data_IF_212592932969
#
_entry.id   IF_212592932969
#
_cell.length_a   1.000
_cell.length_b   1.000
_cell.length_c   1.000
_cell.angle_alpha   90.00
_cell.angle_beta   90.00
_cell.angle_gamma   90.00
#
_symmetry.space_group_name_H-M   'P 1'
#
loop_
_entity.id
_entity.type
_entity.pdbx_description
1 polymer ?
#
# COMPACT_ATOMS: atom_id res chain seq x y z
N UNK A 1 11.77 12.20 -7.39
CA UNK A 1 10.89 10.84 -6.72
C UNK A 1 10.01 10.24 -7.69
N UNK A 2 9.99 9.03 -7.85
CA UNK A 2 9.36 8.12 -8.75
C UNK A 2 7.91 7.50 -8.20
N UNK A 3 7.19 7.78 -8.49
CA UNK A 3 5.55 6.82 -8.30
C UNK A 3 5.25 6.01 -9.12
N UNK A 4 5.06 4.50 -9.37
CA UNK A 4 4.96 3.79 -9.88
C UNK A 4 3.75 3.16 -9.19
N UNK A 5 2.44 2.92 -10.61
CA UNK A 5 1.18 2.65 -10.08
C UNK A 5 0.36 2.09 -11.84
N UNK A 6 -0.19 1.92 -11.30
CA UNK A 6 -1.25 1.19 -12.50
C UNK A 6 -1.98 2.10 -13.00
N UNK A 7 -1.61 2.19 -14.38
CA UNK A 7 -2.49 3.49 -15.47
C UNK A 7 -4.37 3.61 -15.26
N UNK A 8 -4.34 2.31 -14.98
CA UNK A 8 -6.34 2.84 -14.43
C UNK A 8 -6.26 3.11 -13.09
N UNK A 9 -5.29 3.29 -11.79
CA UNK A 9 -5.51 3.65 -10.80
C UNK A 9 -5.75 5.25 -10.88
N UNK A 10 -6.92 5.30 -9.80
CA UNK A 10 -7.70 7.00 -10.04
C UNK A 10 -7.28 7.45 -8.14
N UNK A 11 -6.90 6.97 -7.60
CA UNK A 11 -6.94 7.40 -5.90
C UNK A 11 -5.90 8.04 -5.69
N UNK A 12 -4.40 7.34 -6.24
CA UNK A 12 -3.22 7.94 -6.19
C UNK A 12 -2.82 9.26 -5.42
N UNK A 13 -4.01 10.46 -6.35
CA UNK A 13 -3.54 11.85 -6.02
C UNK A 13 -4.53 12.56 -5.73
N UNK A 14 -5.58 11.52 -4.97
CA UNK A 14 -6.54 12.08 -4.23
C UNK A 14 -6.51 12.08 -2.33
N UNK A 15 -7.22 13.49 -2.19
CA UNK A 15 -6.79 13.33 -0.46
C UNK A 15 -8.00 12.57 0.16
N UNK A 16 -7.25 11.69 0.80
CA UNK A 16 -8.38 11.11 1.87
C UNK A 16 -8.89 11.88 2.64
N UNK A 17 -10.63 12.03 2.18
CA UNK A 17 -11.05 13.02 3.16
C UNK A 17 -12.25 12.06 3.67
N UNK A 18 -13.55 12.60 4.67
CA UNK A 18 -14.79 12.20 5.28
C UNK A 18 -15.53 12.81 4.23
N UNK A 19 -16.25 11.71 3.68
CA UNK A 19 -17.57 11.61 2.41
C UNK A 19 -18.61 12.84 2.56
N UNK A 20 -19.23 13.12 3.99
CA UNK A 20 -19.73 14.01 4.80
C UNK A 20 -19.14 15.28 4.49
N UNK A 21 -17.97 15.62 5.24
CA UNK A 21 -17.85 16.95 5.71
C UNK A 21 -16.89 17.48 4.60
N UNK A 22 -16.33 16.63 3.96
CA UNK A 22 -15.15 16.61 2.78
C UNK A 22 -13.85 17.40 3.68
N UNK A 23 -13.70 17.18 5.23
CA UNK A 23 -12.61 17.44 5.33
C UNK A 23 -11.15 16.46 5.48
N UNK A 24 -10.28 16.56 6.13
CA UNK A 24 -9.35 15.79 5.94
C UNK A 24 -9.03 15.34 7.34
N UNK A 25 -8.96 13.93 7.73
CA UNK A 25 -8.89 13.05 8.87
C UNK A 25 -7.75 13.99 9.51
N UNK A 26 -7.54 14.50 10.53
CA UNK A 26 -6.43 14.85 11.64
C UNK A 26 -5.26 13.96 11.91
N UNK A 27 -3.75 14.56 11.66
CA UNK A 27 -3.15 13.54 12.20
C UNK A 27 -3.49 13.12 13.79
N UNK A 28 -2.89 11.83 13.74
CA UNK A 28 -3.11 11.14 14.83
C UNK A 28 -4.00 10.08 15.08
N UNK A 29 -5.30 10.45 14.21
CA UNK A 29 -6.79 9.69 14.03
C UNK A 29 -6.94 9.37 15.41
N UNK A 30 -7.96 9.72 15.99
CA UNK A 30 -9.09 9.75 16.97
C UNK A 30 -9.80 8.93 16.44
N UNK A 31 -9.90 7.60 15.72
CA UNK A 31 -10.72 6.96 15.20
C UNK A 31 -9.69 5.58 14.57
N UNK A 32 -10.75 4.36 14.41
CA UNK A 32 -10.24 3.04 14.19
C UNK A 32 -10.94 3.54 12.53
N UNK A 33 -10.19 3.48 11.51
CA UNK A 33 -10.72 2.96 10.30
C UNK A 33 -10.87 1.57 9.31
N UNK A 34 -10.45 0.43 10.19
CA UNK A 34 -10.77 -0.24 10.62
C UNK A 34 -10.26 -1.41 11.51
N UNK A 35 -10.91 -2.84 11.71
CA UNK A 35 -10.76 -3.42 12.69
C UNK A 35 -9.07 -4.07 12.51
N UNK A 36 -8.66 -4.14 14.18
CA UNK A 36 -7.24 -4.50 14.20
C UNK A 36 -7.36 -5.88 13.71
N UNK A 37 -6.37 -6.13 12.94
CA UNK A 37 -6.23 -7.67 12.53
C UNK A 37 -4.88 -8.11 12.62
N UNK A 38 -4.29 -9.22 12.91
CA UNK A 38 -2.71 -9.41 13.16
C UNK A 38 -2.08 -9.87 12.28
N UNK A 39 -3.36 -10.71 11.34
CA UNK A 39 -2.74 -11.00 10.18
C UNK A 39 -2.14 -10.81 8.98
N UNK A 40 -2.83 -9.10 8.71
CA UNK A 40 -3.22 -8.05 7.67
C UNK A 40 -1.16 -7.78 7.17
N UNK A 41 -0.82 -7.14 8.19
CA UNK A 41 0.58 -6.68 7.83
C UNK A 41 1.94 -8.12 7.59
N UNK A 42 1.93 -8.77 8.66
CA UNK A 42 2.75 -10.18 7.94
C UNK A 42 2.38 -10.42 6.90
N UNK A 43 1.14 -10.75 6.09
CA UNK A 43 1.11 -11.28 4.76
C UNK A 43 1.52 -10.64 3.48
N UNK A 44 0.87 -9.17 3.88
CA UNK A 44 1.52 -8.49 3.15
C UNK A 44 2.58 -7.90 3.05
N UNK A 45 3.78 -8.17 4.39
CA UNK A 45 4.84 -8.47 4.02
C UNK A 45 5.58 -9.39 3.10
N UNK A 46 5.25 -10.58 3.28
CA UNK A 46 5.34 -11.87 2.79
C UNK A 46 4.67 -11.76 1.40
N UNK A 47 3.92 -11.32 0.85
CA UNK A 47 3.66 -10.79 -0.60
C UNK A 47 4.55 -10.52 -1.12
N UNK A 48 5.50 -9.06 -0.85
CA UNK A 48 6.52 -8.26 -0.98
C UNK A 48 7.57 -9.10 -0.81
N UNK A 49 7.82 -9.71 0.10
CA UNK A 49 9.37 -10.09 0.33
C UNK A 49 9.04 -11.46 -0.92
N UNK A 50 7.96 -12.78 -1.26
CA UNK A 50 8.34 -13.37 -1.80
C UNK A 50 8.16 -12.99 -3.68
N UNK A 51 7.69 -11.57 -4.31
CA UNK A 51 7.90 -11.31 -5.25
C UNK A 51 9.13 -11.21 -5.65
N UNK A 52 10.25 -10.79 -4.86
CA UNK A 52 11.54 -10.84 -5.68
C UNK A 52 12.77 -12.17 -5.18
N UNK A 53 13.12 -12.32 -5.79
CA UNK A 53 14.62 -13.33 -6.02
C UNK A 53 15.53 -13.00 -4.81
N UNK A 54 16.51 -14.16 -4.43
CA UNK A 54 17.11 -13.65 -3.53
C UNK A 54 18.45 -13.17 -4.06
N UNK A 55 19.05 -12.90 -5.00
CA UNK A 55 19.68 -12.40 -5.63
C UNK A 55 19.25 -10.00 -5.81
N UNK A 56 18.04 -9.90 -5.97
CA UNK A 56 17.76 -9.24 -6.33
C UNK A 56 17.18 -8.37 -4.31
N UNK A 57 16.82 -9.17 -3.08
CA UNK A 57 16.74 -9.02 -2.21
C UNK A 57 18.05 -8.23 -1.72
N UNK A 58 19.54 -8.97 -2.03
CA UNK A 58 20.96 -8.66 -1.95
C UNK A 58 21.05 -7.59 -2.61
N UNK A 59 20.73 -7.12 -3.28
CA UNK A 59 20.94 -6.03 -4.07
C UNK A 59 20.47 -4.65 -3.87
N UNK A 60 19.35 -4.39 -2.91
CA UNK A 60 18.48 -3.57 -2.35
C UNK A 60 19.24 -3.47 -1.31
N UNK A 61 20.28 -4.22 -0.68
CA UNK A 61 20.84 -3.87 0.72
C UNK A 61 20.01 -3.70 1.95
N UNK A 62 20.35 -1.82 2.30
CA UNK A 62 19.45 -1.34 3.12
C UNK A 62 18.40 -0.30 2.22
N UNK A 63 18.29 -0.49 1.66
CA UNK A 63 17.18 0.78 0.64
C UNK A 63 15.53 0.04 1.08
N UNK A 64 15.22 0.79 0.94
CA UNK A 64 13.60 0.96 0.99
C UNK A 64 12.50 1.11 -0.11
N UNK A 65 11.54 0.62 -0.10
CA UNK A 65 10.60 1.33 -0.96
C UNK A 65 9.09 1.20 -0.15
N UNK A 66 8.84 2.22 -0.53
CA UNK A 66 7.45 2.94 -0.13
C UNK A 66 6.20 2.13 -0.63
N UNK A 67 5.32 1.57 -0.17
CA UNK A 67 4.20 1.04 -0.78
C UNK A 67 2.92 1.41 -0.53
N UNK A 68 2.14 1.88 -0.87
CA UNK A 68 0.59 2.31 -0.95
C UNK A 68 -0.33 1.49 -1.31
N UNK A 69 -0.95 1.11 0.12
CA UNK A 69 -2.57 0.45 -0.82
C UNK A 69 -3.79 1.45 -0.38
N UNK A 70 -4.99 1.66 -1.18
CA UNK A 70 -6.07 2.26 -1.81
C UNK A 70 -6.97 1.04 -0.91
N UNK A 71 -7.75 1.01 -0.28
CA UNK A 71 -8.94 0.43 0.08
C UNK A 71 -10.68 0.87 0.10
N UNK A 72 -11.00 -0.06 -0.48
CA UNK A 72 -12.64 0.86 -0.29
C UNK A 72 -13.07 0.50 0.57
N UNK A 73 -13.89 2.02 1.42
CA UNK A 73 -14.35 1.66 2.75
C UNK A 73 -15.14 1.13 2.51
N UNK A 74 -15.94 0.56 1.54
CA UNK A 74 -17.15 -0.04 1.87
C UNK A 74 -17.63 -1.59 1.94
N UNK A 75 -15.80 -2.39 1.17
CA UNK A 75 -15.72 -4.02 0.88
C UNK A 75 -14.52 -3.94 1.66
N UNK A 76 -13.71 -3.19 2.19
CA UNK A 76 -11.96 -3.53 2.94
C UNK A 76 -11.34 -3.80 2.25
N UNK A 77 -11.84 -4.41 0.32
CA UNK A 77 -10.62 -4.37 -0.94
C UNK A 77 -9.51 -4.04 -0.91
N UNK A 78 -8.50 -4.06 -1.16
CA UNK A 78 -7.25 -3.49 -1.70
C UNK A 78 -7.83 -3.41 -3.12
N UNK A 79 -7.73 -1.72 -3.92
CA UNK A 79 -8.65 -1.57 -5.11
C UNK A 79 -7.33 -1.09 -5.62
N UNK A 80 -6.49 0.00 -5.42
CA UNK A 80 -5.04 0.06 -5.87
C UNK A 80 -4.14 0.32 -5.13
N UNK A 81 -2.76 -0.06 -5.77
CA UNK A 81 -1.77 -0.21 -5.49
C UNK A 81 -0.62 0.52 -5.91
N UNK A 82 0.10 1.82 -4.81
CA UNK A 82 1.08 2.51 -5.44
C UNK A 82 2.59 2.05 -4.91
N UNK A 83 3.44 2.29 -5.63
CA UNK A 83 5.28 2.51 -4.91
C UNK A 83 5.77 3.43 -5.24
N UNK A 84 6.83 3.97 -4.18
CA UNK A 84 7.56 4.98 -4.10
C UNK A 84 8.84 5.10 -3.74
N UNK A 85 9.59 5.40 -4.71
CA UNK A 85 11.26 5.33 -4.60
C UNK A 85 12.01 6.17 -5.32
N UNK A 86 13.47 6.19 -5.56
CA UNK A 86 14.03 7.47 -5.86
C UNK A 86 14.54 7.02 -7.44
N UNK A 87 15.02 7.45 -8.30
CA UNK A 87 15.48 6.88 -9.85
C UNK A 87 17.33 6.59 -9.70
N UNK A 88 17.85 6.81 -8.55
CA UNK A 88 18.92 6.41 -8.09
C UNK A 88 19.06 5.35 -7.11
N UNK A 89 17.74 4.29 -6.32
CA UNK A 89 17.21 3.57 -5.88
C UNK A 89 17.54 2.66 -6.81
N UNK A 90 18.37 1.58 -5.87
CA UNK A 90 18.33 -0.33 -6.89
C UNK A 90 16.64 -0.60 -6.74
N UNK A 91 15.56 -0.17 -6.33
CA UNK A 91 14.27 -0.37 -6.58
C UNK A 91 13.98 0.28 -8.06
N UNK A 92 14.46 0.84 -8.69
CA UNK A 92 14.58 1.67 -9.99
C UNK A 92 14.64 0.64 -11.21
N UNK A 93 15.52 -0.23 -10.79
CA UNK A 93 16.32 -1.82 -11.79
C UNK A 93 15.40 -2.86 -12.05
N UNK A 94 14.60 -2.31 -11.13
CA UNK A 94 13.79 -3.95 -10.87
C UNK A 94 12.56 -3.97 -12.09
N UNK A 95 12.25 -5.47 -12.61
CA UNK A 95 11.38 -5.36 -13.49
C UNK A 95 9.99 -4.99 -13.39
N UNK A 96 8.98 -4.47 -14.25
CA UNK A 96 7.88 -3.98 -13.94
C UNK A 96 7.09 -5.34 -13.17
N UNK A 97 7.44 -6.40 -14.25
CA UNK A 97 6.68 -7.61 -13.43
C UNK A 97 6.52 -7.78 -12.34
N UNK A 98 7.36 -7.42 -11.49
CA UNK A 98 7.61 -7.68 -9.73
C UNK A 98 6.83 -6.51 -9.54
N UNK A 99 6.27 -5.09 -9.84
CA UNK A 99 5.56 -4.73 -8.99
C UNK A 99 4.01 -5.14 -9.54
N UNK A 100 4.19 -5.76 -10.78
CA UNK A 100 2.89 -5.99 -11.16
C UNK A 100 1.91 -7.41 -10.28
N UNK A 101 2.72 -8.24 -9.79
CA UNK A 101 2.90 -9.31 -9.67
C UNK A 101 2.67 -8.61 -8.02
N UNK A 102 3.16 -8.22 -7.03
CA UNK A 102 2.67 -7.50 -6.35
C UNK A 102 1.69 -6.86 -6.28
N UNK A 103 1.20 -5.76 -6.98
CA UNK A 103 -0.16 -5.57 -6.79
C UNK A 103 -1.47 -6.30 -6.78
N UNK A 104 -1.54 -7.48 -7.98
CA UNK A 104 -2.57 -8.73 -8.24
C UNK A 104 -2.40 -9.47 -6.69
N UNK A 105 -1.16 -9.85 -5.71
CA UNK A 105 -1.61 -10.62 -4.91
C UNK A 105 -2.02 -9.88 -3.75
N UNK A 106 -1.53 -8.66 -3.25
CA UNK A 106 -1.75 -8.04 -2.76
C UNK A 106 -3.60 -7.51 -3.03
N UNK A 107 -3.91 -7.06 -4.42
CA UNK A 107 -5.19 -6.48 -4.39
C UNK A 107 -6.56 -8.13 -4.15
N UNK A 108 -5.25 -9.16 -4.29
CA UNK A 108 -6.70 -11.00 -4.48
C UNK A 108 -6.49 -11.29 -2.89
N UNK A 109 -5.52 -10.78 -2.22
CA UNK A 109 -4.84 -11.51 -0.63
C UNK A 109 -4.78 -10.77 0.18
N UNK A 110 -4.99 -9.75 0.24
CA UNK A 110 -5.45 -8.18 1.84
C UNK A 110 -6.54 -7.62 1.33
N UNK A 111 -7.67 -7.99 2.98
CA UNK A 111 -8.38 -7.04 2.71
C UNK A 111 -8.43 -6.88 4.39
N UNK A 112 -9.50 -5.54 4.52
CA UNK A 112 -9.41 -5.27 5.41
C UNK A 112 -11.14 -4.84 6.17
N UNK A 113 -11.30 -4.86 7.56
CA UNK A 113 -12.84 -4.82 7.86
C UNK A 113 -12.88 -3.38 8.38
N UNK A 114 -13.29 -2.44 7.44
CA UNK A 114 -13.80 -1.16 7.39
C UNK A 114 -14.80 -0.93 8.56
N UNK A 115 -14.59 -0.11 9.73
CA UNK A 115 -15.28 0.32 11.40
C UNK A 115 -16.02 1.04 10.61
N UNK A 116 -17.32 1.61 11.33
CA UNK A 116 -18.55 2.72 11.35
C UNK A 116 -17.65 4.03 10.91
N UNK A 117 -16.27 4.47 11.30
CA UNK A 117 -15.76 5.49 11.12
C UNK A 117 -14.97 5.50 9.49
N UNK A 118 -14.11 4.40 9.33
CA UNK A 118 -13.74 3.93 8.54
C UNK A 118 -14.64 4.05 6.72
N UNK A 119 -15.99 3.49 6.91
CA UNK A 119 -16.80 3.94 6.23
C UNK A 119 -16.83 5.06 5.69
N UNK A 120 -17.17 6.17 6.74
CA UNK A 120 -17.45 7.59 5.95
C UNK A 120 -16.41 7.79 5.76
N UNK A 121 -15.26 7.35 5.24
CA UNK A 121 -13.77 8.37 4.27
C UNK A 121 -14.20 7.81 2.72
N UNK A 122 -13.69 8.36 2.18
CA UNK A 122 -13.88 8.40 0.29
C UNK A 122 -12.80 6.82 0.25
N UNK A 123 -11.59 6.70 0.66
CA UNK A 123 -10.82 5.79 0.66
C UNK A 123 -9.98 5.46 2.02
N UNK A 124 -9.47 4.21 2.31
CA UNK A 124 -8.20 3.76 3.46
C UNK A 124 -7.51 3.68 2.71
N UNK A 125 -6.81 4.15 3.64
CA UNK A 125 -5.03 4.32 3.05
C UNK A 125 -4.46 3.54 3.99
N UNK A 126 -3.09 2.44 3.49
CA UNK A 126 -1.79 1.66 3.97
C UNK A 126 -0.61 1.65 3.20
N UNK A 127 0.03 2.49 4.22
CA UNK A 127 1.57 2.76 3.67
C UNK A 127 2.64 2.12 4.66
N UNK A 128 3.46 1.65 3.97
CA UNK A 128 4.65 1.10 5.01
C UNK A 128 5.88 1.37 3.71
N UNK A 129 7.38 1.65 4.49
CA UNK A 129 8.29 1.12 4.09
C UNK A 129 8.80 -0.09 4.17
N UNK A 130 8.85 -0.83 3.11
CA UNK A 130 9.75 -2.03 3.16
C UNK A 130 10.97 -2.12 2.54
N UNK A 131 11.43 -2.97 3.65
CA UNK A 131 12.97 -3.52 3.12
C UNK A 131 13.20 -5.05 3.67
N UNK A 132 14.31 -5.36 2.81
CA UNK A 132 14.74 -6.93 2.74
C UNK A 132 15.56 -7.21 3.88
N UNK A 133 16.07 -6.27 4.48
CA UNK A 133 16.96 -6.82 5.75
C UNK A 133 16.64 -5.64 6.86
N UNK A 134 16.63 -6.45 7.75
CA UNK A 134 16.50 -5.29 9.45
C UNK A 134 17.76 -4.62 9.60
#
# INVERSE_FOLDING_TARGET
>A
RVRLYNKENNLVYVRQIFKDTKEVPGFGFDFDDVVEETWTRPKSLSIVNNAFTAEQKRRMGTESVGICMYISPETGKVVEVAFHFTTVSPFATIPLSVYRKIEVDLKQQIWFTPTKDGKRLNHLMRYWRHRFKE
#
